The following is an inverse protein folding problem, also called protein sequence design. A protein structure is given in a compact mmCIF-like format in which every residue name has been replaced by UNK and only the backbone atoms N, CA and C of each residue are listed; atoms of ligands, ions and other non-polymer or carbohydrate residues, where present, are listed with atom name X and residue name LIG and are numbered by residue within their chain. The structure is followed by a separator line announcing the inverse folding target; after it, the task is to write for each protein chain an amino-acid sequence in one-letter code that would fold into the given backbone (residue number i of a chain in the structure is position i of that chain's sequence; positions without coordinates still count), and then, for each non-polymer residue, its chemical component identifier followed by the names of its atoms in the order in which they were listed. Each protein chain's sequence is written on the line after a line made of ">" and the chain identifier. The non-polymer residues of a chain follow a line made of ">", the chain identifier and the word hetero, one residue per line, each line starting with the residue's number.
data_IF_798673494244
#
_entry.id   IF_798673494244
#
_cell.length_a   1.000
_cell.length_b   1.000
_cell.length_c   1.000
_cell.angle_alpha   90.00
_cell.angle_beta   90.00
_cell.angle_gamma   90.00
#
_symmetry.space_group_name_H-M   'P 1'
#
loop_
_entity.id
_entity.type
_entity.pdbx_description
1 polymer ?
#
# COMPACT_ATOMS: atom_id res chain seq x y z
N UNK A 1 32.14 4.89 -10.80
CA UNK A 1 31.38 4.82 -9.49
C UNK A 1 31.13 6.20 -9.35
N UNK A 2 29.74 6.92 -9.11
CA UNK A 2 29.41 7.89 -8.58
C UNK A 2 29.05 7.81 -7.02
N UNK A 3 29.46 8.97 -6.14
CA UNK A 3 29.41 8.87 -4.90
C UNK A 3 27.97 9.65 -4.51
N UNK A 4 26.97 9.83 -4.23
CA UNK A 4 25.96 10.47 -3.40
C UNK A 4 26.37 11.29 -3.12
N UNK A 5 25.81 12.79 -3.25
CA UNK A 5 26.05 14.36 -2.40
C UNK A 5 25.35 14.38 -0.94
N UNK A 6 25.70 14.60 -0.28
CA UNK A 6 24.90 14.80 1.54
C UNK A 6 24.48 15.87 1.52
N UNK A 7 23.05 16.28 1.57
CA UNK A 7 21.91 17.48 1.64
C UNK A 7 22.90 17.72 2.98
N UNK A 8 22.65 19.08 3.44
CA UNK A 8 22.55 19.96 4.73
C UNK A 8 21.32 19.65 5.82
N UNK A 9 21.05 19.29 6.97
CA UNK A 9 20.24 18.99 7.79
C UNK A 9 18.70 20.35 7.83
N UNK A 10 19.83 21.55 7.63
CA UNK A 10 18.96 22.80 7.82
C UNK A 10 17.73 22.87 6.10
N UNK A 11 18.18 21.44 4.95
CA UNK A 11 17.92 21.46 3.67
C UNK A 11 16.70 20.85 3.79
N UNK A 12 16.16 20.19 4.74
CA UNK A 12 15.25 18.85 4.92
C UNK A 12 13.42 19.50 4.53
N UNK A 13 13.37 20.79 5.31
CA UNK A 13 11.84 20.81 4.99
C UNK A 13 11.77 21.61 3.62
N UNK A 14 13.18 22.22 3.03
CA UNK A 14 12.57 22.73 1.25
C UNK A 14 12.60 21.54 0.95
N UNK A 15 13.27 20.31 1.00
CA UNK A 15 13.76 19.10 0.10
C UNK A 15 12.32 18.29 0.63
N UNK A 16 11.66 18.48 1.38
CA UNK A 16 9.73 17.79 1.41
C UNK A 16 8.97 18.53 0.55
N UNK A 17 9.15 19.65 0.67
CA UNK A 17 8.64 20.22 -0.13
C UNK A 17 8.67 20.14 -1.27
N UNK A 18 9.37 19.82 -1.88
CA UNK A 18 9.94 19.71 -3.55
C UNK A 18 9.80 18.32 -3.84
N UNK A 19 9.97 17.68 -3.03
CA UNK A 19 9.12 15.99 -2.98
C UNK A 19 7.68 15.90 -3.19
N UNK A 20 6.83 16.42 -2.51
CA UNK A 20 5.94 16.77 -1.64
C UNK A 20 4.76 17.38 -3.78
N UNK A 21 5.50 18.73 -4.03
CA UNK A 21 5.98 18.82 -5.51
C UNK A 21 5.24 17.69 -6.85
N UNK A 22 6.65 17.01 -6.52
CA UNK A 22 7.46 16.08 -7.67
C UNK A 22 5.92 15.15 -7.67
N UNK A 23 5.56 14.81 -6.61
CA UNK A 23 4.13 14.01 -6.55
C UNK A 23 3.01 14.47 -6.76
N UNK A 24 2.58 15.90 -6.97
CA UNK A 24 2.14 16.27 -7.05
C UNK A 24 2.07 16.54 -8.87
N UNK A 25 2.87 16.71 -9.62
CA UNK A 25 3.58 16.65 -10.94
C UNK A 25 3.50 15.26 -11.62
N UNK A 26 3.19 14.65 -10.78
CA UNK A 26 3.14 12.77 -11.31
C UNK A 26 4.70 12.40 -11.84
N UNK A 27 5.14 13.06 -10.81
CA UNK A 27 7.24 12.36 -11.16
C UNK A 27 7.00 11.84 -9.58
N UNK A 28 6.99 10.52 -8.96
CA UNK A 28 7.10 9.70 -8.34
C UNK A 28 8.08 9.49 -8.16
N UNK A 29 9.22 8.88 -8.96
CA UNK A 29 10.55 8.57 -8.67
C UNK A 29 11.53 10.13 -8.08
N UNK A 30 11.17 11.27 -8.48
CA UNK A 30 11.84 12.29 -8.22
C UNK A 30 11.86 12.45 -6.51
N UNK A 31 10.04 12.51 -5.98
CA UNK A 31 10.08 12.51 -4.77
C UNK A 31 10.53 11.33 -3.95
N UNK A 32 10.66 10.14 -4.38
CA UNK A 32 11.40 9.00 -3.59
C UNK A 32 12.92 9.73 -3.70
N UNK A 33 13.41 9.69 -4.42
CA UNK A 33 15.16 10.22 -4.31
C UNK A 33 15.52 10.98 -3.65
N UNK A 34 14.39 12.18 -3.70
CA UNK A 34 14.75 13.40 -2.21
C UNK A 34 14.19 12.52 -0.99
N UNK A 35 13.16 11.77 -1.06
CA UNK A 35 12.97 11.50 0.60
C UNK A 35 13.95 10.49 1.11
N UNK A 36 14.74 9.29 0.17
CA UNK A 36 16.01 9.07 0.73
C UNK A 36 17.21 9.63 1.23
N UNK A 37 17.45 10.77 0.45
CA UNK A 37 18.41 11.64 0.76
C UNK A 37 18.14 12.09 2.19
N UNK A 38 16.69 12.73 2.47
CA UNK A 38 16.42 12.88 3.54
C UNK A 38 16.21 11.88 5.23
N UNK A 39 15.82 10.60 4.35
CA UNK A 39 16.04 9.67 5.74
C UNK A 39 17.34 9.18 5.82
N UNK A 40 18.55 9.23 4.86
CA UNK A 40 20.19 8.99 4.72
C UNK A 40 20.17 9.74 6.48
N UNK A 41 20.02 11.36 6.82
CA UNK A 41 20.32 11.96 7.40
C UNK A 41 19.15 12.15 8.65
N UNK A 42 17.98 11.87 8.63
CA UNK A 42 16.98 11.72 9.74
C UNK A 42 16.01 10.53 9.69
N UNK A 43 16.57 9.21 9.95
CA UNK A 43 16.09 8.14 9.93
C UNK A 43 14.73 8.33 10.15
N UNK A 44 14.15 8.78 11.43
CA UNK A 44 12.60 8.94 11.75
C UNK A 44 12.04 9.94 11.64
N UNK A 45 12.22 10.89 10.41
CA UNK A 45 11.91 11.88 9.72
C UNK A 45 10.03 10.81 9.25
N UNK A 46 8.93 11.34 10.39
CA UNK A 46 7.98 11.26 9.79
C UNK A 46 7.22 11.48 8.37
N UNK A 47 7.85 12.88 7.97
CA UNK A 47 7.34 13.03 6.43
C UNK A 47 7.99 12.48 5.64
N UNK A 48 9.26 12.12 5.73
CA UNK A 48 9.94 11.85 4.59
C UNK A 48 9.65 9.94 4.63
N UNK A 49 9.17 9.80 5.50
CA UNK A 49 8.71 8.12 5.84
C UNK A 49 6.86 8.07 4.98
N UNK A 50 6.48 9.03 5.17
CA UNK A 50 4.82 8.91 4.55
C UNK A 50 5.40 9.48 3.09
N UNK A 51 5.79 10.54 2.91
CA UNK A 51 6.36 10.89 1.44
C UNK A 51 7.36 9.54 0.51
N UNK A 52 7.71 8.55 1.13
CA UNK A 52 8.16 7.77 0.43
C UNK A 52 7.54 6.78 0.51
N UNK A 53 6.50 6.25 1.44
CA UNK A 53 5.54 4.97 1.27
C UNK A 53 4.80 5.69 -0.21
N UNK A 54 3.97 6.85 0.00
CA UNK A 54 3.11 7.45 -1.56
C UNK A 54 4.01 7.23 -2.11
N UNK A 55 5.00 7.98 -3.00
CA UNK A 55 5.85 7.98 -4.04
C UNK A 55 5.95 6.71 -4.06
N UNK A 56 6.54 5.04 -3.63
CA UNK A 56 6.25 3.98 -4.13
C UNK A 56 5.36 3.41 -4.23
N UNK A 57 3.84 3.76 -3.72
CA UNK A 57 2.61 3.43 -4.16
C UNK A 57 1.83 3.92 -5.22
N UNK A 58 2.33 4.87 -5.75
CA UNK A 58 2.22 5.81 -7.15
C UNK A 58 2.68 5.29 -8.31
N UNK A 59 3.90 4.29 -7.52
CA UNK A 59 4.49 3.44 -8.79
C UNK A 59 4.01 2.15 -9.28
N UNK A 60 3.00 1.49 -8.38
CA UNK A 60 2.50 0.06 -8.86
C UNK A 60 1.78 0.05 -9.79
N UNK A 61 1.85 0.96 -10.61
CA UNK A 61 0.79 0.71 -12.07
C UNK A 61 1.64 0.66 -13.19
N UNK A 62 2.91 0.60 -12.82
CA UNK A 62 3.98 -0.35 -13.57
C UNK A 62 4.18 -1.74 -13.99
N UNK A 63 3.08 -2.74 -13.26
CA UNK A 63 3.27 -3.94 -13.07
C UNK A 63 3.89 -4.95 -14.49
N UNK A 64 3.11 -4.13 -15.59
CA UNK A 64 4.12 -5.02 -16.35
C UNK A 64 5.72 -4.89 -16.79
N UNK A 65 6.04 -3.94 -16.37
CA UNK A 65 7.98 -3.18 -16.75
C UNK A 65 8.75 -3.37 -15.12
N UNK A 66 8.27 -3.61 -14.05
CA UNK A 66 8.96 -3.70 -12.65
C UNK A 66 8.16 -4.40 -12.08
N UNK A 67 9.35 -5.41 -10.97
CA UNK A 67 8.45 -5.98 -10.12
C UNK A 67 8.03 -4.55 -9.02
N UNK A 68 6.76 -4.48 -8.65
CA UNK A 68 6.62 -3.76 -7.40
C UNK A 68 7.04 -3.86 -6.21
N UNK A 69 7.22 -2.79 -5.52
CA UNK A 69 7.81 -2.69 -4.55
C UNK A 69 7.26 -2.83 -2.66
N UNK A 70 6.49 -3.74 -2.92
CA UNK A 70 5.45 -3.57 -2.18
C UNK A 70 5.88 -3.89 -0.52
N UNK A 71 6.92 -5.04 -0.33
CA UNK A 71 7.17 -5.08 0.24
C UNK A 71 8.43 -3.80 1.13
N UNK A 72 8.88 -3.18 0.59
CA UNK A 72 9.58 -1.90 0.76
C UNK A 72 8.89 -1.10 1.22
N UNK A 73 7.49 -0.68 0.85
CA UNK A 73 6.55 -0.39 1.29
C UNK A 73 5.89 -0.39 2.27
N UNK A 74 5.82 -1.86 2.94
CA UNK A 74 5.12 -2.26 3.83
C UNK A 74 6.02 -1.97 5.16
N UNK A 75 7.34 -2.78 5.16
CA UNK A 75 8.81 -2.42 5.97
C UNK A 75 8.64 -0.66 6.04
N UNK A 76 8.74 0.35 5.20
CA UNK A 76 8.50 1.67 5.44
C UNK A 76 7.31 2.05 6.74
N UNK A 77 6.23 1.73 6.34
CA UNK A 77 5.40 1.82 7.54
C UNK A 77 5.30 1.10 8.61
N UNK A 78 6.01 0.32 8.96
CA UNK A 78 5.95 -0.28 10.29
C UNK A 78 6.93 0.70 11.26
N UNK A 79 7.83 1.52 10.28
CA UNK A 79 8.67 2.65 10.96
C UNK A 79 7.53 3.88 11.49
N UNK A 80 6.26 3.95 10.79
CA UNK A 80 5.59 4.91 11.67
C UNK A 80 5.29 4.77 12.96
N UNK A 81 5.46 6.00 13.77
CA UNK A 81 5.64 6.09 14.97
C UNK A 81 4.26 6.20 15.48
N UNK A 82 2.82 6.37 14.80
CA UNK A 82 1.31 6.73 15.53
C UNK A 82 0.67 5.05 15.09
N UNK A 83 -0.10 4.60 16.04
CA UNK A 83 -0.65 3.37 15.51
C UNK A 83 -1.76 3.85 14.49
N UNK A 84 -2.48 4.80 14.29
CA UNK A 84 -3.29 5.69 12.81
C UNK A 84 -2.60 5.52 11.83
N UNK A 85 -1.28 6.21 11.49
CA UNK A 85 -0.57 6.25 10.21
C UNK A 85 -0.22 4.57 10.07
N UNK A 86 0.47 3.86 10.93
CA UNK A 86 0.87 2.64 10.69
C UNK A 86 -0.98 1.63 9.81
N UNK A 87 -2.28 1.74 10.42
CA UNK A 87 -2.74 0.88 9.89
C UNK A 87 -3.39 1.64 8.50
N UNK A 88 -3.73 3.37 8.86
CA UNK A 88 -3.74 3.87 7.58
C UNK A 88 -3.04 3.97 6.49
N UNK A 89 -1.41 4.06 6.34
CA UNK A 89 -0.76 3.86 5.38
C UNK A 89 -0.48 2.16 4.66
N UNK A 90 -0.49 1.20 5.75
CA UNK A 90 -0.92 -0.57 5.48
C UNK A 90 -2.04 -0.58 4.37
N UNK A 91 -3.41 -0.19 5.08
CA UNK A 91 -4.65 -0.53 4.09
C UNK A 91 -4.09 0.16 2.62
N UNK A 92 -3.59 1.71 2.42
CA UNK A 92 -3.54 2.27 1.39
C UNK A 92 -2.81 1.37 0.68
N UNK A 93 -1.89 1.04 1.17
CA UNK A 93 -0.29 0.02 0.53
C UNK A 93 -1.20 -1.19 -0.26
N UNK A 94 -2.16 -1.82 0.49
CA UNK A 94 -2.84 -3.22 0.09
C UNK A 94 -3.75 -2.72 -0.83
N UNK A 95 -4.72 -1.72 -0.79
CA UNK A 95 -5.26 -0.75 -1.74
C UNK A 95 -5.32 -0.28 -2.82
N UNK A 96 -3.30 0.41 -3.22
CA UNK A 96 -3.28 0.61 -4.06
C UNK A 96 -2.87 -0.65 -5.21
N UNK A 97 -2.12 -1.50 -4.43
CA UNK A 97 -1.98 -3.12 -5.13
C UNK A 97 -3.18 -3.56 -5.47
N UNK A 98 -4.35 -3.99 -5.40
CA UNK A 98 -4.99 -4.44 -5.58
C UNK A 98 -6.25 -3.75 -6.64
N UNK A 99 -6.04 -2.31 -6.42
CA UNK A 99 -6.34 -1.35 -7.76
C UNK A 99 -4.93 -1.75 -8.81
N UNK A 100 -4.09 -2.03 -8.45
CA UNK A 100 -2.64 -1.94 -9.83
C UNK A 100 -3.04 -3.28 -10.40
N UNK A 101 -3.36 -4.20 -9.69
CA UNK A 101 -3.32 -5.70 -10.07
C UNK A 101 -5.10 -6.06 -11.38
N UNK A 102 -5.88 -5.20 -11.00
CA UNK A 102 -7.34 -4.75 -11.42
C UNK A 102 -7.35 -4.43 -12.70
N UNK A 103 -6.65 -3.25 -12.90
CA UNK A 103 -6.05 -2.40 -13.95
C UNK A 103 -4.99 -3.10 -15.26
N UNK A 104 -4.17 -3.77 -14.47
CA UNK A 104 -3.38 -5.13 -15.24
C UNK A 104 -3.92 -6.21 -15.99
N UNK A 105 -5.04 -6.13 -15.06
CA UNK A 105 -6.34 -7.47 -15.76
C UNK A 105 -6.14 -8.77 -14.82
N UNK A 106 -5.55 -8.29 -14.01
CA UNK A 106 -5.50 -10.23 -12.95
C UNK A 106 -6.73 -10.52 -11.99
N UNK A 107 -7.28 -11.73 -12.69
CA UNK A 107 -8.69 -11.90 -12.01
C UNK A 107 -9.17 -11.18 -10.51
N UNK A 108 -10.53 -10.81 -10.52
CA UNK A 108 -10.60 -10.43 -9.58
C UNK A 108 -10.78 -10.86 -8.01
N UNK A 109 -11.11 -12.52 -8.39
CA UNK A 109 -11.28 -12.89 -7.07
C UNK A 109 -10.19 -13.46 -6.50
N UNK A 110 -9.20 -13.34 -7.33
CA UNK A 110 -7.39 -13.12 -6.72
C UNK A 110 -7.15 -12.03 -5.99
N UNK A 111 -8.17 -11.09 -5.99
CA UNK A 111 -7.94 -9.80 -5.97
C UNK A 111 -8.49 -9.51 -4.68
N UNK A 112 -9.90 -10.18 -4.29
CA UNK A 112 -10.47 -9.77 -3.13
C UNK A 112 -10.02 -9.68 -1.81
N UNK A 113 -9.02 -10.18 -1.58
CA UNK A 113 -8.66 -10.29 -0.40
C UNK A 113 -7.58 -9.61 0.11
N UNK A 114 -6.87 -8.43 -1.40
CA UNK A 114 -6.00 -7.17 -0.89
C UNK A 114 -7.10 -6.11 -0.41
N UNK A 115 -8.26 -6.39 -0.82
CA UNK A 115 -9.05 -5.15 -0.21
C UNK A 115 -9.48 -5.78 1.08
N UNK A 116 -10.03 -6.76 1.28
CA UNK A 116 -10.45 -6.93 2.51
C UNK A 116 -9.13 -6.74 3.76
N UNK A 117 -7.53 -7.04 3.07
CA UNK A 117 -6.93 -6.47 4.03
C UNK A 117 -6.84 -5.11 4.42
N UNK A 118 -6.93 -4.70 3.22
CA UNK A 118 -7.26 -2.61 3.32
C UNK A 118 -8.36 -2.39 4.10
N UNK A 119 -9.12 -2.74 3.67
CA UNK A 119 -10.92 -2.26 4.63
C UNK A 119 -10.66 -2.52 6.10
N UNK A 120 -9.75 -3.91 6.45
CA UNK A 120 -9.70 -4.13 7.75
C UNK A 120 -8.87 -2.95 7.88
N UNK A 121 -7.89 -2.85 7.76
CA UNK A 121 -7.04 -2.18 8.68
C UNK A 121 -7.17 -0.68 8.67
N UNK A 122 -8.15 -0.04 7.61
CA UNK A 122 -8.94 1.62 7.30
C UNK A 122 -10.31 1.22 9.12
N UNK A 123 -10.76 0.32 9.12
CA UNK A 123 -12.13 0.13 10.30
C UNK A 123 -10.74 0.00 11.77
N UNK A 124 -9.91 -0.50 11.37
CA UNK A 124 -9.27 -0.17 12.57
C UNK A 124 -8.23 0.99 12.87
N UNK A 125 -7.78 1.51 11.69
CA UNK A 125 -7.56 3.16 12.14
C UNK A 125 -8.56 4.08 12.44
N UNK A 126 -9.86 3.62 11.93
CA UNK A 126 -11.04 4.85 12.45
C UNK A 126 -10.78 5.44 13.95
N UNK A 127 -11.01 4.39 15.00
CA UNK A 127 -11.06 4.43 15.92
C UNK A 127 -9.16 4.89 16.59
N UNK A 128 -9.05 4.95 15.70
CA UNK A 128 -7.62 5.77 16.34
C UNK A 128 -7.18 7.33 15.84
N UNK A 129 -8.04 7.46 14.81
CA UNK A 129 -7.94 8.91 14.51
C UNK A 129 -8.70 10.18 15.42
N UNK A 130 -8.09 11.14 15.63
CA UNK A 130 -8.49 12.65 16.01
C UNK A 130 -9.79 12.65 15.47
N UNK A 131 -10.37 13.79 16.74
CA UNK A 131 -11.38 14.41 16.17
C UNK A 131 -11.76 15.22 14.91
N UNK A 132 -12.61 14.73 14.44
CA UNK A 132 -12.93 15.46 12.42
C UNK A 132 -11.65 14.46 11.70
N UNK A 133 -11.17 13.82 11.71
CA UNK A 133 -9.98 12.92 10.55
C UNK A 133 -11.23 12.06 10.22
N UNK A 134 -11.30 11.50 9.33
CA UNK A 134 -12.63 10.67 8.47
C UNK A 134 -11.74 9.97 7.15
N UNK A 135 -10.38 10.09 7.38
CA UNK A 135 -9.68 9.51 6.57
C UNK A 135 -9.60 8.38 6.02
N UNK A 136 -9.91 7.81 7.03
CA UNK A 136 -9.74 5.92 6.74
C UNK A 136 -11.37 5.60 6.24
N UNK A 137 -12.09 6.42 6.71
CA UNK A 137 -13.65 6.27 6.44
C UNK A 137 -13.85 6.40 5.13
N UNK A 138 -13.48 7.68 4.92
CA UNK A 138 -13.23 8.28 2.92
C UNK A 138 -12.23 7.07 2.23
N UNK A 139 -10.96 6.34 2.87
CA UNK A 139 -10.58 5.79 2.25
C UNK A 139 -11.50 4.01 1.92
N UNK A 140 -11.85 3.63 2.63
CA UNK A 140 -12.81 2.33 3.37
C UNK A 140 -14.09 2.44 2.01
N UNK A 141 -14.49 3.89 1.91
CA UNK A 141 -15.77 3.77 0.88
C UNK A 141 -15.06 3.75 0.06
N UNK A 142 -13.90 4.25 -0.45
CA UNK A 142 -13.38 4.30 -1.87
C UNK A 142 -12.55 2.81 -2.26
N UNK A 143 -12.59 1.86 -1.57
CA UNK A 143 -12.39 0.79 -1.87
C UNK A 143 -13.96 0.01 -2.15
N UNK A 144 -15.08 0.19 -1.59
CA UNK A 144 -16.41 -0.68 -1.61
C UNK A 144 -16.83 -0.11 -3.16
N UNK A 145 -17.07 1.56 -3.33
CA UNK A 145 -17.21 2.01 -4.84
C UNK A 145 -16.04 1.06 -6.31
N UNK A 146 -15.08 1.03 -5.69
CA UNK A 146 -13.92 0.45 -6.72
C UNK A 146 -14.21 -1.08 -6.44
N UNK A 147 -14.76 -1.65 -6.19
CA UNK A 147 -15.01 -3.26 -6.14
C UNK A 147 -16.44 -3.15 -6.72
N UNK A 148 -17.34 -2.78 -6.16
CA UNK A 148 -18.53 -3.22 -7.21
C UNK A 148 -18.55 -2.13 -8.38
N UNK A 149 -17.79 -1.16 -8.95
CA UNK A 149 -17.51 -0.69 -9.99
C UNK A 149 -17.00 -2.12 -10.98
N UNK A 150 -16.01 -2.31 -10.47
CA UNK A 150 -14.97 -3.80 -11.18
C UNK A 150 -15.45 -5.18 -11.04
N UNK A 151 -16.86 -5.27 -10.15
CA UNK A 151 -17.46 -6.75 -9.78
C UNK A 151 -16.14 -7.32 -9.25
N UNK A 152 -15.80 -7.08 -8.29
CA UNK A 152 -14.68 -7.20 -7.11
C UNK A 152 -15.27 -8.36 -6.40
N UNK A 153 -15.47 -9.25 -6.29
CA UNK A 153 -16.15 -10.38 -5.66
C UNK A 153 -14.97 -11.73 -4.87
N UNK A 154 -15.32 -12.28 -3.44
CA UNK A 154 -14.43 -12.90 -3.05
C UNK A 154 -14.77 -14.44 -4.04
N UNK A 155 -13.41 -15.37 -4.17
CA UNK A 155 -13.99 -16.31 -4.88
C UNK A 155 -14.85 -17.25 -4.34
N UNK A 156 -16.13 -17.57 -5.04
CA UNK A 156 -17.47 -18.31 -4.50
C UNK A 156 -16.37 -19.41 -3.63
N UNK A 157 -16.98 -19.75 -1.90
CA UNK A 157 -16.50 -21.12 -1.43
C UNK A 157 -16.22 -21.86 -2.30
N UNK A 158 -15.65 -22.73 -2.94
CA UNK A 158 -15.23 -23.79 -3.71
C UNK A 158 -15.36 -25.01 -2.51
N UNK A 159 -16.61 -24.91 -1.67
CA UNK A 159 -16.62 -25.74 -0.65
C UNK A 159 -16.02 -27.02 -0.41
N UNK A 160 -16.08 -27.16 0.65
CA UNK A 160 -15.22 -28.78 0.83
C UNK A 160 -16.72 -29.67 0.46
N UNK A 161 -16.19 -29.64 -1.21
CA UNK A 161 -16.90 -31.08 -1.52
C UNK A 161 -17.14 -31.84 -0.34
N UNK A 162 -17.79 -33.06 -0.12
CA UNK A 162 -17.36 -34.41 0.63
C UNK A 162 -16.37 -34.86 -0.23
N UNK A 163 -14.99 -34.68 0.24
CA UNK A 163 -14.21 -35.86 0.14
C UNK A 163 -14.62 -37.53 0.17
N UNK A 164 -15.32 -37.60 -0.44
CA UNK A 164 -16.14 -39.03 -0.53
C UNK A 164 -14.81 -40.20 -0.40
N UNK A 165 -14.11 -40.06 0.72
CA UNK A 165 -13.26 -41.74 0.90
C UNK A 165 -14.15 -42.96 0.62
N UNK A 166 -14.30 -43.25 -0.68
CA UNK A 166 -14.30 -44.18 -1.24
C UNK A 166 -13.29 -45.05 -0.42
N UNK A 167 -13.87 -45.90 0.82
CA UNK A 167 -13.18 -47.13 1.74
C UNK A 167 -13.16 -48.23 1.25
N UNK A 168 -12.98 -48.44 -0.09
CA UNK A 168 -12.13 -49.50 -1.33
C UNK A 168 -11.29 -49.91 -0.44
N UNK A 169 -10.48 -50.26 0.42
CA UNK A 169 -9.82 -51.02 0.30
C UNK A 169 -9.76 -52.42 -0.18
N UNK A 170 -9.03 -53.06 -1.60
CA UNK A 170 -8.58 -54.28 -1.76
C UNK A 170 -8.49 -55.07 -0.38
N UNK A 171 -9.09 -55.87 0.16
CA UNK A 171 -8.70 -56.78 0.96
C UNK A 171 -8.72 -58.13 -0.14
N UNK A 172 -7.54 -58.55 -0.69
CA UNK A 172 -6.93 -59.62 -1.37
C UNK A 172 -5.62 -59.49 -2.00
#
# INVERSE_FOLDING_TARGET
>A
MFQLKTISRESIPRALTKAERYRLLNEPAQAESICRDVLAIDPANHDALVCLILALTEMFVEVASARPRVDEALALVLRLGHPFDRLYYEGMVHERWARALVHAGYPTASVSALFEDAMRCFEEAQPQAGPGNNDAVLRWNACVRFMEHHHVEPPEDEGEGPVDFDDEMPVR
#
